data_IF_446489498389
#
_entry.id   IF_446489498389
#
_cell.length_a   1.000
_cell.length_b   1.000
_cell.length_c   1.000
_cell.angle_alpha   90.00
_cell.angle_beta   90.00
_cell.angle_gamma   90.00
#
_symmetry.space_group_name_H-M   'P 1'
#
loop_
_entity.id
_entity.type
_entity.pdbx_description
1 polymer ?
#
# COMPACT_ATOMS: atom_id res chain seq x y z
N UNK A 1 28.99 15.10 -18.14
CA UNK A 1 28.54 16.83 -18.05
C UNK A 1 28.61 16.99 -19.79
N UNK A 2 27.30 16.78 -20.18
CA UNK A 2 26.74 17.47 -21.17
C UNK A 2 26.98 19.10 -21.34
N UNK A 3 27.31 19.55 -22.97
CA UNK A 3 26.97 21.22 -23.14
C UNK A 3 25.69 21.04 -22.86
N UNK A 4 25.52 22.56 -21.81
CA UNK A 4 24.39 22.85 -21.78
C UNK A 4 23.95 22.90 -22.91
N UNK A 5 22.60 22.61 -23.08
CA UNK A 5 21.80 22.88 -24.35
C UNK A 5 21.93 22.07 -25.72
N UNK A 6 22.10 20.61 -25.51
CA UNK A 6 22.10 19.63 -26.64
C UNK A 6 20.59 19.15 -26.44
N UNK A 7 20.23 18.76 -27.89
CA UNK A 7 19.09 18.01 -27.69
C UNK A 7 19.03 16.70 -28.13
N UNK A 8 17.62 16.19 -27.83
CA UNK A 8 17.01 14.84 -27.95
C UNK A 8 16.21 14.04 -28.29
N UNK A 9 16.69 12.97 -29.49
CA UNK A 9 15.97 12.86 -30.23
C UNK A 9 15.55 11.08 -30.23
N UNK A 10 14.51 10.68 -30.81
CA UNK A 10 14.98 8.77 -31.06
C UNK A 10 15.37 8.88 -32.22
N UNK A 11 16.43 7.59 -32.08
CA UNK A 11 16.96 7.25 -33.27
C UNK A 11 16.33 6.47 -34.69
N UNK A 12 15.17 6.12 -34.27
CA UNK A 12 14.39 5.75 -34.97
C UNK A 12 13.19 5.98 -34.54
N UNK A 13 12.17 6.46 -35.45
CA UNK A 13 10.76 7.03 -35.29
C UNK A 13 9.79 5.95 -34.68
N UNK A 14 9.29 5.91 -33.00
CA UNK A 14 8.35 4.85 -32.69
C UNK A 14 7.66 4.76 -33.73
N UNK A 15 6.23 3.74 -33.80
CA UNK A 15 5.80 3.28 -34.26
C UNK A 15 4.18 3.33 -33.67
N UNK A 16 4.50 3.36 -32.11
CA UNK A 16 2.90 3.09 -30.97
C UNK A 16 2.87 4.56 -29.97
N UNK A 17 3.09 5.30 -30.93
CA UNK A 17 2.89 7.28 -30.35
C UNK A 17 3.44 7.67 -29.18
N UNK A 18 4.96 7.20 -29.08
CA UNK A 18 5.82 7.84 -27.64
C UNK A 18 6.49 9.14 -28.58
N UNK A 19 6.59 9.96 -27.83
CA UNK A 19 7.07 11.36 -27.99
C UNK A 19 7.83 11.75 -27.41
N UNK A 20 9.01 12.37 -27.73
CA UNK A 20 9.99 12.61 -26.58
C UNK A 20 10.23 14.56 -27.09
N UNK A 21 9.95 15.05 -25.65
CA UNK A 21 10.34 16.22 -26.06
C UNK A 21 11.89 16.31 -25.74
N UNK A 22 12.27 17.41 -26.91
CA UNK A 22 13.91 18.14 -27.67
C UNK A 22 14.53 18.53 -26.41
N UNK A 23 14.11 18.86 -25.53
CA UNK A 23 15.51 20.11 -24.79
C UNK A 23 15.07 19.15 -23.48
N UNK A 24 14.19 18.54 -22.77
CA UNK A 24 13.80 17.81 -21.40
C UNK A 24 14.70 16.55 -22.23
N UNK A 25 14.26 15.82 -22.50
CA UNK A 25 14.30 14.61 -23.05
C UNK A 25 13.06 13.44 -22.33
N UNK A 26 12.38 14.36 -22.32
CA UNK A 26 11.09 13.25 -21.29
C UNK A 26 10.41 13.09 -22.57
N UNK A 27 10.10 11.75 -22.65
CA UNK A 27 9.56 10.36 -22.90
C UNK A 27 8.68 10.32 -22.46
N UNK A 28 7.10 10.54 -23.46
CA UNK A 28 5.69 10.18 -23.15
C UNK A 28 5.15 9.19 -24.07
N UNK A 29 4.37 8.58 -23.55
CA UNK A 29 3.12 7.33 -24.64
C UNK A 29 4.26 6.40 -24.81
N UNK A 30 3.82 5.74 -26.07
CA UNK A 30 4.63 3.95 -25.95
C UNK A 30 4.12 3.10 -25.17
N UNK A 31 4.31 1.90 -25.91
CA UNK A 31 3.86 0.72 -25.22
C UNK A 31 4.76 0.05 -24.48
N UNK A 32 3.65 -0.55 -23.54
CA UNK A 32 5.10 -1.39 -22.25
C UNK A 32 5.79 -2.65 -23.12
N UNK A 33 7.26 -2.58 -22.82
CA UNK A 33 7.56 -3.48 -23.08
C UNK A 33 8.72 -2.93 -24.27
N UNK A 34 8.15 -1.96 -25.04
CA UNK A 34 9.29 -0.96 -26.01
C UNK A 34 10.26 -0.58 -25.42
N UNK A 35 11.48 -0.45 -26.49
CA UNK A 35 12.68 -0.15 -26.00
C UNK A 35 13.01 0.43 -27.78
N UNK A 36 13.52 2.19 -26.36
CA UNK A 36 13.45 3.09 -27.99
C UNK A 36 15.19 3.71 -27.31
N UNK A 37 16.03 3.66 -28.53
CA UNK A 37 17.37 4.16 -28.79
C UNK A 37 17.20 6.16 -28.77
N UNK A 38 17.75 6.55 -27.97
CA UNK A 38 17.47 8.03 -27.68
C UNK A 38 19.31 8.55 -28.19
N UNK A 39 18.63 9.10 -28.58
CA UNK A 39 19.95 10.02 -29.36
C UNK A 39 20.53 11.37 -28.67
N UNK A 40 20.90 11.63 -27.84
CA UNK A 40 21.50 13.58 -27.35
C UNK A 40 22.92 13.72 -27.96
N UNK A 41 22.59 14.47 -28.74
CA UNK A 41 23.55 15.60 -29.92
C UNK A 41 23.35 17.55 -29.22
N UNK A 42 25.04 17.27 -28.86
CA UNK A 42 25.49 18.58 -28.02
C UNK A 42 25.20 19.74 -29.10
N UNK A 43 24.71 20.90 -28.89
CA UNK A 43 25.59 21.70 -29.76
C UNK A 43 26.77 22.55 -29.62
N UNK A 44 26.77 23.33 -31.15
CA UNK A 44 27.94 23.78 -31.21
C UNK A 44 28.49 23.82 -32.71
N UNK A 45 29.54 24.13 -33.28
CA UNK A 45 30.13 24.04 -34.31
C UNK A 45 31.01 22.50 -34.47
N UNK A 46 31.01 21.73 -33.51
CA UNK A 46 31.37 19.87 -33.59
C UNK A 46 30.63 19.33 -32.66
N UNK A 47 29.08 19.51 -33.64
CA UNK A 47 28.18 18.44 -32.55
C UNK A 47 29.33 16.92 -32.46
N UNK A 48 28.42 16.40 -30.77
CA UNK A 48 28.74 14.75 -31.11
C UNK A 48 27.27 14.37 -30.46
N UNK A 49 27.02 13.33 -30.79
CA UNK A 49 25.99 12.32 -30.69
C UNK A 49 26.31 10.89 -29.44
N UNK A 50 25.30 11.08 -28.79
CA UNK A 50 25.81 9.33 -28.00
C UNK A 50 24.32 9.00 -27.82
N UNK A 51 24.09 7.80 -27.54
CA UNK A 51 23.08 6.70 -28.01
C UNK A 51 22.51 6.03 -26.24
N UNK A 52 21.79 6.32 -26.30
CA UNK A 52 21.29 5.08 -25.04
C UNK A 52 20.07 4.92 -25.15
N UNK A 53 19.79 3.43 -24.98
CA UNK A 53 18.62 2.78 -24.40
C UNK A 53 17.34 3.22 -23.73
N UNK A 54 16.26 3.17 -23.67
CA UNK A 54 15.48 3.20 -22.90
C UNK A 54 14.47 1.92 -22.86
N UNK A 55 13.44 1.67 -21.99
CA UNK A 55 12.42 0.29 -22.02
C UNK A 55 11.63 1.17 -20.75
N UNK A 56 10.36 0.79 -21.62
CA UNK A 56 9.14 1.23 -21.00
C UNK A 56 8.73 0.21 -20.11
N UNK A 57 8.70 0.00 -18.80
CA UNK A 57 8.64 -1.24 -17.96
C UNK A 57 6.62 -1.07 -17.97
N UNK A 58 6.39 -2.12 -17.27
CA UNK A 58 4.80 -2.23 -17.04
C UNK A 58 5.05 -2.04 -15.43
N UNK A 59 3.95 -1.18 -15.08
CA UNK A 59 3.03 -1.18 -13.25
C UNK A 59 3.00 -2.40 -12.41
N UNK A 60 3.59 -2.61 -11.16
CA UNK A 60 3.43 -3.86 -10.68
C UNK A 60 2.17 -4.15 -11.10
N UNK A 61 1.86 -5.67 -11.11
CA UNK A 61 0.69 -6.03 -10.79
C UNK A 61 0.14 -6.26 -9.69
N UNK A 62 -0.85 -5.96 -9.01
CA UNK A 62 -1.56 -5.73 -7.41
C UNK A 62 -2.67 -6.04 -7.58
N UNK A 63 -3.67 -6.69 -6.59
CA UNK A 63 -4.36 -6.73 -5.87
C UNK A 63 -5.05 -5.92 -4.80
N UNK A 64 -6.06 -5.42 -5.09
CA UNK A 64 -6.89 -4.84 -4.30
C UNK A 64 -6.99 -5.53 -2.93
N UNK A 65 -6.19 -4.73 -1.52
CA UNK A 65 -6.56 -5.99 -0.37
C UNK A 65 -8.28 -6.15 0.15
N UNK A 66 -8.39 -6.87 0.31
CA UNK A 66 -9.83 -6.66 1.44
C UNK A 66 -9.41 -6.00 2.76
N UNK A 67 -10.62 -5.66 3.47
CA UNK A 67 -10.55 -4.39 4.39
C UNK A 67 -9.79 -4.98 5.41
N UNK A 68 -8.79 -4.43 6.60
CA UNK A 68 -8.30 -4.68 7.27
C UNK A 68 -8.77 -4.44 8.82
N UNK A 69 -9.76 -5.41 9.74
CA UNK A 69 -10.55 -5.70 10.40
C UNK A 69 -9.63 -6.09 11.73
N UNK A 70 -10.36 -5.43 12.89
CA UNK A 70 -9.72 -5.58 14.05
C UNK A 70 -10.75 -5.19 15.52
N UNK A 71 -10.14 -5.88 16.52
CA UNK A 71 -11.06 -5.46 17.68
C UNK A 71 -10.32 -4.10 18.16
N UNK A 72 -11.35 -3.48 18.65
CA UNK A 72 -10.80 -2.33 19.57
C UNK A 72 -10.18 -2.79 20.68
N UNK A 73 -9.19 -1.72 21.17
CA UNK A 73 -8.40 -1.93 22.36
C UNK A 73 -9.90 -1.79 23.83
N UNK A 74 -9.00 -1.94 24.91
CA UNK A 74 -9.70 -1.72 26.03
C UNK A 74 -10.39 -0.35 26.26
N UNK A 75 -10.46 0.29 25.26
CA UNK A 75 -11.32 2.04 25.09
C UNK A 75 -11.88 1.58 24.09
N UNK A 76 -13.42 1.54 24.37
CA UNK A 76 -13.96 1.33 23.79
C UNK A 76 -14.70 2.81 22.67
N UNK A 77 -13.67 3.27 21.69
CA UNK A 77 -13.44 4.45 21.21
C UNK A 77 -13.41 4.26 19.60
N UNK A 78 -12.86 3.18 18.99
CA UNK A 78 -13.14 3.52 17.52
C UNK A 78 -11.83 2.92 17.06
N UNK A 79 -10.70 3.51 17.98
CA UNK A 79 -9.35 3.59 17.27
C UNK A 79 -8.61 2.91 18.20
N UNK A 80 -7.90 2.33 17.03
CA UNK A 80 -6.78 1.62 17.79
C UNK A 80 -5.55 0.73 16.72
N UNK A 81 -4.24 0.44 17.14
CA UNK A 81 -3.32 0.25 16.19
C UNK A 81 -3.34 -1.45 15.79
N UNK A 82 -2.42 -0.41 14.57
CA UNK A 82 -3.13 -1.98 13.64
C UNK A 82 -1.71 -1.91 12.72
N UNK A 83 -1.22 -3.51 12.56
CA UNK A 83 0.24 -3.81 11.85
C UNK A 83 -0.71 -3.49 10.61
N UNK A 84 0.14 -2.29 9.52
CA UNK A 84 -0.33 -2.20 8.18
C UNK A 84 0.15 -3.85 7.03
N UNK A 85 1.50 -4.23 7.58
CA UNK A 85 2.30 -5.51 6.94
C UNK A 85 1.46 -6.22 6.71
N UNK A 86 0.71 -7.04 7.67
CA UNK A 86 -0.34 -8.18 6.85
C UNK A 86 -0.89 -8.17 5.81
N UNK A 87 -0.96 -6.86 5.03
CA UNK A 87 -1.98 -7.27 3.86
C UNK A 87 -0.57 -7.48 2.77
N UNK A 88 0.57 -7.05 2.89
CA UNK A 88 1.52 -7.23 1.81
C UNK A 88 1.57 -8.21 1.06
N UNK A 89 1.27 -9.31 1.46
CA UNK A 89 0.87 -10.61 0.97
C UNK A 89 0.06 -10.29 -0.05
N UNK A 90 -1.09 -10.08 0.45
CA UNK A 90 -2.47 -10.22 -0.25
C UNK A 90 -2.20 -9.23 -1.93
N UNK A 91 -1.48 -7.49 -1.28
CA UNK A 91 -1.42 -6.47 -2.28
C UNK A 91 -0.77 -6.68 -3.43
N UNK A 92 0.84 -7.55 -3.01
CA UNK A 92 1.99 -7.76 -3.87
C UNK A 92 1.37 -9.42 -4.48
N UNK A 93 0.57 -9.92 -4.36
CA UNK A 93 0.79 -11.30 -4.70
C UNK A 93 1.48 -12.34 -4.25
N UNK A 94 2.24 -11.95 -2.97
CA UNK A 94 3.28 -12.67 -2.44
C UNK A 94 4.94 -12.31 -3.55
N UNK A 95 5.03 -11.69 -4.06
CA UNK A 95 6.34 -10.76 -5.16
C UNK A 95 6.81 -10.45 -4.59
N UNK A 96 8.02 -11.13 -4.16
CA UNK A 96 9.58 -10.20 -3.49
C UNK A 96 10.07 -9.52 -4.04
N UNK A 97 9.65 -8.75 -4.86
CA UNK A 97 10.24 -7.94 -5.76
C UNK A 97 9.27 -6.13 -5.75
N UNK A 98 8.19 -6.66 -4.71
CA UNK A 98 7.58 -4.88 -4.67
C UNK A 98 7.54 -4.52 -3.29
N UNK A 99 7.55 -3.58 -3.20
CA UNK A 99 7.83 -2.83 -2.13
C UNK A 99 6.71 -1.78 -1.16
N UNK A 100 5.77 -1.95 -0.04
CA UNK A 100 4.75 -1.59 -0.12
C UNK A 100 4.59 -0.88 0.48
N UNK A 101 4.45 0.83 0.87
CA UNK A 101 3.89 1.57 1.62
C UNK A 101 2.62 2.56 1.62
N UNK A 102 2.34 3.02 2.75
CA UNK A 102 0.95 3.17 3.39
C UNK A 102 1.13 4.45 3.02
N UNK A 103 -0.30 5.52 3.25
CA UNK A 103 -0.31 6.91 2.73
C UNK A 103 -1.46 7.51 3.15
N UNK A 104 -1.40 8.96 4.21
CA UNK A 104 -2.97 9.44 4.50
C UNK A 104 -3.62 9.88 3.19
N UNK A 105 -3.20 10.06 2.21
CA UNK A 105 -3.80 10.71 1.04
C UNK A 105 -3.23 10.42 -0.54
N UNK A 106 -4.35 10.30 -1.41
CA UNK A 106 -3.50 9.78 -2.82
C UNK A 106 -2.31 10.76 -3.36
N UNK A 107 -2.44 11.94 -2.79
CA UNK A 107 -1.41 12.86 -3.44
C UNK A 107 -0.10 12.33 -3.05
N UNK A 108 -0.07 11.89 -1.47
CA UNK A 108 1.31 11.04 -0.86
C UNK A 108 1.51 10.09 -1.15
N UNK A 109 0.56 9.74 -1.84
CA UNK A 109 0.96 7.95 -2.24
C UNK A 109 1.42 8.17 -3.40
N UNK A 110 0.95 8.76 -4.43
CA UNK A 110 1.57 9.34 -5.97
C UNK A 110 2.46 9.89 -5.71
N UNK A 111 3.62 10.94 -4.98
CA UNK A 111 4.24 11.52 -4.84
C UNK A 111 5.38 10.97 -3.87
N UNK A 112 5.12 9.98 -2.95
CA UNK A 112 5.52 8.97 -2.08
C UNK A 112 6.38 10.29 -0.94
N UNK A 113 5.06 10.94 -0.69
CA UNK A 113 5.43 11.56 0.80
C UNK A 113 4.85 11.29 1.70
N UNK A 114 5.46 11.69 3.25
CA UNK A 114 5.03 11.25 4.21
C UNK A 114 3.96 10.13 4.35
N UNK A 115 5.09 9.23 4.55
CA UNK A 115 4.35 7.68 4.36
C UNK A 115 4.50 7.18 5.94
N UNK A 116 2.75 6.67 5.91
CA UNK A 116 2.48 6.44 7.49
C UNK A 116 3.43 5.28 8.26
N UNK A 117 3.41 4.73 9.51
CA UNK A 117 4.49 3.88 10.13
C UNK A 117 3.70 2.57 9.82
N UNK A 118 4.41 1.82 10.06
CA UNK A 118 3.38 0.28 9.71
C UNK A 118 2.72 -0.22 11.09
N UNK A 119 2.87 0.47 12.05
CA UNK A 119 1.82 -0.23 13.18
C UNK A 119 1.20 1.82 13.49
N UNK A 120 0.21 1.50 13.12
CA UNK A 120 -0.63 2.64 12.90
C UNK A 120 -1.91 2.88 13.06
N UNK A 121 -2.21 4.04 14.05
CA UNK A 121 -3.29 4.01 14.56
C UNK A 121 -4.68 5.08 13.71
N UNK A 122 -5.63 3.94 13.81
CA UNK A 122 -6.52 5.00 12.81
C UNK A 122 -7.14 6.20 13.96
N UNK A 123 -6.85 7.66 12.75
CA UNK A 123 -7.97 8.45 13.50
C UNK A 123 -9.17 8.67 13.70
N UNK A 124 -10.24 7.96 13.13
CA UNK A 124 -11.33 7.90 12.47
C UNK A 124 -11.80 6.11 11.84
N UNK A 125 -13.09 5.90 12.49
CA UNK A 125 -13.76 4.65 12.05
C UNK A 125 -14.67 4.42 11.38
N UNK A 126 -14.85 4.31 10.08
CA UNK A 126 -13.73 3.56 8.98
C UNK A 126 -12.91 4.37 8.48
N UNK A 127 -11.78 3.93 8.32
CA UNK A 127 -10.50 5.02 7.77
C UNK A 127 -10.22 4.22 6.46
N UNK A 128 -10.41 4.99 4.99
CA UNK A 128 -9.33 4.64 4.11
C UNK A 128 -8.29 5.13 4.09
N UNK A 129 -7.17 4.30 3.70
CA UNK A 129 -5.93 5.00 3.53
C UNK A 129 -5.36 4.05 2.25
N UNK A 130 -4.34 5.12 1.44
CA UNK A 130 -3.68 5.03 0.28
C UNK A 130 -2.25 3.78 0.47
N UNK A 131 -2.15 2.97 -0.93
CA UNK A 131 -1.05 2.23 -0.82
C UNK A 131 0.18 2.28 -2.08
N UNK A 132 0.89 2.52 -2.18
CA UNK A 132 1.94 2.83 -3.18
C UNK A 132 2.35 1.10 -3.18
N UNK A 133 2.36 0.52 -4.22
CA UNK A 133 3.53 -0.47 -4.35
C UNK A 133 4.29 -0.34 -5.54
N UNK A 134 5.81 -0.34 -5.42
CA UNK A 134 7.30 0.06 -6.10
C UNK A 134 7.70 -1.58 -6.72
N UNK A 135 8.05 -1.64 -7.98
CA UNK A 135 8.57 -2.92 -7.95
C UNK A 135 10.05 -2.12 -7.87
N UNK A 136 11.11 -2.91 -6.84
CA UNK A 136 12.35 -2.54 -6.71
C UNK A 136 13.22 -2.47 -7.93
N UNK A 137 12.96 -3.27 -9.12
CA UNK A 137 13.78 -3.87 -9.94
C UNK A 137 14.01 -2.57 -10.99
N UNK A 138 12.19 -1.90 -11.28
CA UNK A 138 12.20 -1.57 -12.48
C UNK A 138 11.93 0.42 -12.09
N UNK A 139 11.74 0.82 -10.79
CA UNK A 139 10.98 1.78 -9.71
C UNK A 139 9.63 1.86 -10.57
N UNK A 140 8.93 1.43 -11.21
CA UNK A 140 7.70 1.49 -11.59
C UNK A 140 7.00 1.09 -10.30
N UNK A 141 5.63 2.04 -10.55
CA UNK A 141 4.65 1.90 -9.56
C UNK A 141 3.37 1.43 -9.65
N UNK A 142 2.31 1.33 -8.34
CA UNK A 142 0.66 0.80 -8.73
C UNK A 142 0.51 1.70 -7.74
N UNK A 143 -0.70 2.03 -7.79
CA UNK A 143 -1.52 2.54 -6.03
C UNK A 143 -2.76 2.05 -6.57
N UNK A 144 -3.29 1.83 -5.14
CA UNK A 144 -4.77 1.56 -4.62
C UNK A 144 -5.25 1.50 -2.88
N UNK A 145 -6.19 1.68 -2.72
CA UNK A 145 -6.50 1.91 -1.04
C UNK A 145 -6.88 0.31 -0.47
N UNK A 146 -6.65 0.69 0.95
CA UNK A 146 -7.38 -0.06 2.25
C UNK A 146 -8.06 0.69 3.35
N UNK A 147 -9.12 -0.05 3.35
CA UNK A 147 -10.03 0.11 4.60
C UNK A 147 -9.76 -0.31 5.55
N UNK A 148 -10.01 0.55 6.77
CA UNK A 148 -9.51 0.15 7.97
C UNK A 148 -10.59 0.14 8.85
N UNK A 149 -10.82 -0.71 9.30
CA UNK A 149 -12.06 -1.38 10.21
C UNK A 149 -12.36 -1.64 11.44
N UNK A 150 -12.02 -0.71 13.10
CA UNK A 150 -12.01 -1.30 14.05
C UNK A 150 -13.50 -1.58 13.99
N UNK A 151 -13.28 -3.19 14.97
CA UNK A 151 -15.11 -3.81 15.21
C UNK A 151 -14.81 -3.47 16.86
N UNK A 152 -16.02 -3.09 17.68
CA UNK A 152 -16.35 -3.16 19.07
C UNK A 152 -16.48 -4.10 20.02
N UNK A 153 -15.52 -4.29 20.53
CA UNK A 153 -15.83 -5.88 21.65
C UNK A 153 -17.06 -6.37 21.97
N UNK A 154 -17.68 -6.93 21.79
CA UNK A 154 -18.76 -7.34 22.51
C UNK A 154 -18.52 -7.29 24.02
N UNK A 155 -19.33 -6.71 24.88
CA UNK A 155 -19.65 -6.28 26.09
C UNK A 155 -19.83 -7.74 26.63
N UNK A 156 -19.40 -8.04 27.80
CA UNK A 156 -19.66 -8.95 28.84
C UNK A 156 -20.15 -8.30 30.24
N UNK A 157 -21.27 -8.60 30.36
CA UNK A 157 -21.85 -8.09 31.59
C UNK A 157 -21.48 -9.20 32.66
N UNK A 158 -21.28 -8.26 34.06
CA UNK A 158 -20.80 -9.66 35.39
C UNK A 158 -22.53 -10.28 35.39
N UNK A 159 -22.82 -11.31 35.35
CA UNK A 159 -23.79 -11.97 36.14
C UNK A 159 -23.89 -12.14 37.79
N UNK A 160 -24.98 -12.24 37.71
CA UNK A 160 -25.35 -12.57 39.27
C UNK A 160 -24.86 -13.63 39.70
N UNK A 161 -24.31 -13.48 41.22
CA UNK A 161 -24.08 -14.96 42.22
C UNK A 161 -24.77 -15.85 41.93
N UNK A 162 -24.35 -17.14 41.83
CA UNK A 162 -24.58 -18.22 41.96
C UNK A 162 -24.62 -18.89 43.18
N UNK A 163 -25.88 -19.37 43.86
CA UNK A 163 -26.32 -19.67 45.42
C UNK A 163 -26.64 -20.74 44.93
N UNK A 164 -25.87 -21.72 45.82
CA UNK A 164 -26.14 -23.25 45.82
C UNK A 164 -26.76 -23.52 47.44
N UNK A 165 -27.86 -24.43 47.66
CA UNK A 165 -28.19 -24.53 48.95
C UNK A 165 -27.56 -25.81 49.04
N UNK A 166 -26.06 -26.08 50.01
CA UNK A 166 -25.44 -27.55 50.86
C UNK A 166 -26.51 -27.70 51.31
N UNK A 167 -27.06 -29.53 50.78
CA UNK A 167 -28.30 -30.03 51.27
C UNK A 167 -27.46 -30.94 52.72
N UNK A 168 -26.41 -31.49 52.74
CA UNK A 168 -25.64 -32.24 53.31
C UNK A 168 -24.76 -31.93 54.21
N UNK A 169 -24.25 -30.47 53.67
CA UNK A 169 -23.62 -29.68 54.81
C UNK A 169 -22.19 -30.06 55.07
N UNK A 170 -21.44 -30.98 54.28
CA UNK A 170 -20.24 -31.23 53.34
C UNK A 170 -19.48 -29.75 52.90
N UNK A 171 -19.85 -28.81 52.76
CA UNK A 171 -19.28 -27.69 51.99
C UNK A 171 -19.02 -27.64 50.34
N UNK A 172 -19.56 -28.99 49.92
CA UNK A 172 -19.40 -28.84 48.67
C UNK A 172 -20.58 -28.58 47.50
N UNK A 173 -20.80 -27.82 46.72
CA UNK A 173 -21.46 -27.70 45.63
C UNK A 173 -21.39 -27.84 44.11
N UNK A 174 -22.68 -28.07 43.53
CA UNK A 174 -22.30 -28.53 41.93
C UNK A 174 -23.06 -26.65 41.07
N UNK A 175 -22.47 -26.18 40.40
CA UNK A 175 -23.13 -24.81 39.88
C UNK A 175 -22.80 -25.52 38.57
N UNK A 176 -24.49 -25.25 37.89
CA UNK A 176 -24.25 -25.22 36.05
C UNK A 176 -24.40 -23.87 35.77
N UNK A 177 -22.78 -23.74 35.22
CA UNK A 177 -22.23 -22.18 34.90
C UNK A 177 -23.23 -21.90 33.22
N UNK A 178 -23.51 -22.97 32.80
CA UNK A 178 -24.68 -22.24 31.21
C UNK A 178 -25.77 -21.38 31.53
N UNK A 179 -26.09 -21.53 33.02
CA UNK A 179 -27.43 -20.78 33.63
C UNK A 179 -27.26 -19.38 33.14
N UNK A 180 -25.33 -19.00 32.95
CA UNK A 180 -25.07 -17.68 32.86
C UNK A 180 -24.86 -17.36 31.83
N UNK A 181 -25.07 -18.17 30.70
CA UNK A 181 -24.86 -17.73 29.19
C UNK A 181 -25.96 -16.40 28.39
N UNK A 182 -27.06 -16.70 28.97
CA UNK A 182 -28.38 -16.27 28.60
C UNK A 182 -28.38 -14.53 29.22
N UNK A 183 -27.66 -14.07 30.02
CA UNK A 183 -27.57 -12.79 31.24
C UNK A 183 -26.53 -11.61 30.23
#
# INVERSE_FOLDING_TARGET
>A
TGLVGGQFSFANAPIDGAVIDSDTGLVTGGDYGSEYQINYTTNGPCPTTSIETITVNNPPEIVDPTPLEICDDNIADGLTEMDLSIKNTEITNGNPNYSVSYYFSEDDALNSNNPLPIYYTNIINPQTIHIRVVDINTNCFATTTLDLNVITAPSATSPPALEYCDADADGFGVFNLSQLDDV
#
